data_IF_608194562915
#
_entry.id   IF_608194562915
#
_cell.length_a   1.000
_cell.length_b   1.000
_cell.length_c   1.000
_cell.angle_alpha   90.00
_cell.angle_beta   90.00
_cell.angle_gamma   90.00
#
_symmetry.space_group_name_H-M   'P 1'
#
loop_
_entity.id
_entity.type
_entity.pdbx_description
1 polymer ?
#
# COMPACT_ATOMS: atom_id res chain seq x y z
N UNK A 1 -10.55 3.19 6.05
CA UNK A 1 -9.71 3.63 5.09
C UNK A 1 -9.55 5.02 4.72
N UNK A 2 -8.60 5.24 4.32
CA UNK A 2 -8.34 7.04 3.78
C UNK A 2 -7.75 7.11 2.01
N UNK A 3 -8.70 8.16 1.75
CA UNK A 3 -7.78 8.12 0.02
C UNK A 3 -6.25 8.65 -0.23
N UNK A 4 -5.78 8.45 -0.74
CA UNK A 4 -4.24 8.78 -1.37
C UNK A 4 -3.75 8.32 -2.80
N UNK A 5 -3.33 9.87 -2.97
CA UNK A 5 -2.83 9.61 -4.58
C UNK A 5 -1.37 9.81 -4.76
N UNK A 6 -1.38 8.64 -5.33
CA UNK A 6 0.40 8.25 -5.58
C UNK A 6 0.86 9.78 -6.24
N UNK A 7 2.16 10.06 -5.61
CA UNK A 7 2.87 10.95 -6.48
C UNK A 7 3.56 11.27 -7.75
N UNK A 8 3.78 9.45 -8.14
CA UNK A 8 4.54 9.47 -9.84
C UNK A 8 3.36 9.01 -10.74
N UNK A 9 2.35 8.32 -10.23
CA UNK A 9 1.38 7.20 -11.50
C UNK A 9 0.21 8.54 -11.11
N UNK A 10 0.09 8.97 -10.39
CA UNK A 10 -1.51 9.93 -10.25
C UNK A 10 -2.45 9.14 -9.73
N UNK A 11 -2.10 7.73 -9.45
CA UNK A 11 -3.60 6.79 -9.01
C UNK A 11 -4.29 7.32 -7.74
N UNK A 12 -5.51 7.43 -7.68
CA UNK A 12 -6.00 7.48 -6.29
C UNK A 12 -6.41 6.64 -5.88
N UNK A 13 -6.26 6.04 -4.89
CA UNK A 13 -6.16 4.55 -3.78
C UNK A 13 -7.04 4.90 -2.59
N UNK A 14 -7.99 3.92 -2.05
CA UNK A 14 -7.87 4.13 -0.75
C UNK A 14 -6.84 3.02 -0.11
N UNK A 15 -6.32 3.59 1.25
CA UNK A 15 -5.34 3.10 2.08
C UNK A 15 -5.89 2.61 3.72
N UNK A 16 -5.72 1.76 3.94
CA UNK A 16 -5.68 1.51 5.42
C UNK A 16 -4.39 1.27 6.08
N UNK A 17 -3.16 2.23 6.47
CA UNK A 17 -2.26 1.82 7.43
C UNK A 17 -2.67 0.78 8.62
N UNK A 18 -2.26 -0.76 9.03
CA UNK A 18 -2.50 -1.47 9.81
C UNK A 18 -1.77 -1.20 10.61
N UNK A 19 -0.84 -1.59 10.57
CA UNK A 19 0.59 -1.05 11.05
C UNK A 19 1.84 -0.84 10.22
N UNK A 20 3.25 -0.27 10.61
CA UNK A 20 4.40 0.05 9.75
C UNK A 20 4.55 -1.18 8.75
N UNK A 21 4.28 -2.47 8.95
CA UNK A 21 4.75 -3.36 8.14
C UNK A 21 3.16 -4.10 6.89
N UNK A 22 2.41 -3.68 7.95
CA UNK A 22 0.99 -3.95 7.07
C UNK A 22 0.18 -3.19 6.69
N UNK A 23 -0.01 -2.69 5.49
CA UNK A 23 -1.03 -1.77 4.78
C UNK A 23 -1.87 -2.50 3.97
N UNK A 24 -3.30 -2.37 4.06
CA UNK A 24 -4.40 -2.91 3.03
C UNK A 24 -4.38 -1.79 2.14
N UNK A 25 -4.63 -1.79 0.79
CA UNK A 25 -4.83 -0.83 -0.24
C UNK A 25 -5.95 -1.32 -1.47
N UNK A 26 -7.02 -0.53 -1.32
CA UNK A 26 -7.95 -1.09 -2.72
C UNK A 26 -7.97 0.10 -3.59
N UNK A 27 -7.92 -0.78 -4.96
CA UNK A 27 -7.52 -0.15 -6.02
C UNK A 27 -8.82 -0.20 -7.18
N UNK A 28 -9.54 0.63 -7.31
CA UNK A 28 -10.45 0.91 -8.73
C UNK A 28 -9.84 0.52 -9.61
N UNK A 29 -10.85 0.91 -10.98
CA UNK A 29 -10.44 0.57 -12.32
C UNK A 29 -9.35 1.61 -12.51
N UNK A 30 -9.94 2.84 -12.36
CA UNK A 30 -9.03 4.38 -12.78
C UNK A 30 -8.17 4.06 -12.20
N UNK A 31 -7.85 3.49 -10.95
CA UNK A 31 -6.34 3.55 -10.33
C UNK A 31 -5.66 3.00 -11.20
N UNK A 32 -6.04 1.29 -11.34
CA UNK A 32 -5.43 0.42 -11.88
C UNK A 32 -5.35 0.81 -13.33
N UNK A 33 -5.70 1.71 -14.06
CA UNK A 33 -5.48 2.12 -15.26
C UNK A 33 -4.32 3.59 -15.52
N UNK A 34 -4.44 3.78 -14.69
CA UNK A 34 -3.64 5.20 -14.39
C UNK A 34 -1.67 4.51 -14.29
N UNK A 35 -2.17 3.59 -13.13
CA UNK A 35 -0.43 3.17 -13.21
C UNK A 35 -0.26 2.11 -14.17
N UNK A 36 0.95 2.75 -15.06
CA UNK A 36 1.59 0.84 -15.78
C UNK A 36 1.99 0.30 -15.22
N UNK A 37 2.79 -0.17 -14.01
CA UNK A 37 3.73 -1.18 -13.33
C UNK A 37 1.99 -1.99 -12.78
N UNK A 38 1.20 -2.20 -12.70
CA UNK A 38 -0.51 -2.66 -12.64
C UNK A 38 -1.19 -2.78 -13.64
N UNK A 39 -1.60 -1.90 -14.69
CA UNK A 39 -1.92 -1.70 -15.97
C UNK A 39 -1.32 -3.03 -16.68
N UNK A 40 -0.11 -3.12 -16.73
CA UNK A 40 0.70 -4.46 -17.55
C UNK A 40 0.88 -5.48 -17.18
N UNK A 41 -0.09 -5.20 -15.68
CA UNK A 41 -0.22 -6.88 -14.86
C UNK A 41 -1.62 -7.19 -15.76
N UNK A 42 -1.73 -7.26 -16.36
CA UNK A 42 -3.30 -8.34 -17.03
C UNK A 42 -3.16 -9.64 -16.59
N UNK A 43 -4.58 -9.97 -16.06
CA UNK A 43 -4.77 -11.45 -15.59
C UNK A 43 -3.58 -12.34 -15.29
N UNK A 44 -2.90 -11.96 -14.03
CA UNK A 44 -1.96 -12.54 -13.19
C UNK A 44 -3.05 -13.42 -12.41
N UNK A 45 -2.46 -14.83 -12.74
CA UNK A 45 -3.42 -15.87 -11.87
C UNK A 45 -3.89 -15.82 -10.58
N UNK A 46 -5.01 -15.79 -10.27
CA UNK A 46 -5.58 -15.40 -8.66
C UNK A 46 -4.60 -16.38 -7.49
N UNK A 47 -4.10 -15.09 -7.55
CA UNK A 47 -2.99 -15.18 -5.89
C UNK A 47 -1.06 -15.11 -6.52
N UNK A 48 -1.27 -14.42 -8.08
CA UNK A 48 0.18 -13.84 -8.00
C UNK A 48 0.47 -12.18 -7.19
N UNK A 49 1.73 -12.90 -6.94
CA UNK A 49 1.98 -11.06 -6.10
C UNK A 49 2.14 -10.06 -7.63
N UNK A 50 1.10 -9.52 -7.32
CA UNK A 50 0.60 -8.25 -7.94
C UNK A 50 2.34 -7.64 -7.74
N UNK A 51 3.48 -7.02 -8.65
CA UNK A 51 4.03 -5.74 -8.52
C UNK A 51 3.31 -4.82 -8.04
N UNK A 52 3.37 -4.41 -6.56
CA UNK A 52 2.90 -3.04 -5.58
C UNK A 52 3.76 -1.91 -7.14
N UNK A 53 2.57 -0.55 -7.04
CA UNK A 53 3.42 0.28 -7.34
C UNK A 53 4.24 0.48 -6.64
N UNK A 54 5.78 0.77 -6.42
CA UNK A 54 6.80 1.33 -5.67
C UNK A 54 6.52 2.88 -4.87
N UNK A 55 6.42 3.63 -6.02
CA UNK A 55 6.18 4.86 -5.99
C UNK A 55 4.53 5.43 -5.02
N UNK A 56 3.72 4.08 -5.21
CA UNK A 56 2.41 4.35 -3.97
C UNK A 56 3.18 3.87 -2.42
N UNK A 57 3.82 3.03 -2.51
CA UNK A 57 4.34 2.03 -1.32
C UNK A 57 5.54 3.38 -0.73
N UNK A 58 5.63 4.21 -0.94
CA UNK A 58 6.99 5.47 -0.85
C UNK A 58 5.62 6.80 -0.34
N UNK A 59 4.45 6.76 -1.07
CA UNK A 59 3.77 7.88 -1.25
C UNK A 59 3.11 7.34 0.53
N UNK A 60 2.91 6.35 0.43
CA UNK A 60 2.07 5.93 1.86
C UNK A 60 2.88 5.82 3.03
N UNK A 61 3.94 6.02 2.92
CA UNK A 61 4.90 5.64 4.10
C UNK A 61 5.50 6.96 4.54
N UNK A 62 5.50 7.86 3.50
CA UNK A 62 5.34 9.57 3.70
C UNK A 62 4.18 10.18 4.47
N UNK A 63 3.04 9.97 3.41
CA UNK A 63 1.84 9.94 4.66
C UNK A 63 1.57 9.43 5.81
N UNK A 64 1.86 8.73 6.31
CA UNK A 64 1.57 8.12 7.47
C UNK A 64 2.56 8.92 7.84
N UNK A 65 4.03 9.24 8.04
CA UNK A 65 5.32 9.71 8.94
C UNK A 65 4.87 11.13 8.81
N UNK A 66 3.62 11.89 8.03
CA UNK A 66 3.13 13.33 7.77
C UNK A 66 2.31 13.10 9.20
N UNK A 67 1.73 12.18 9.48
CA UNK A 67 0.35 12.18 9.74
C UNK A 67 -0.63 11.93 9.14
N UNK A 68 -0.84 11.90 7.62
CA UNK A 68 -1.88 12.50 6.90
C UNK A 68 -2.50 10.85 6.70
N UNK A 69 -2.04 9.77 7.04
CA UNK A 69 -2.75 8.50 7.28
C UNK A 69 -2.15 8.25 8.53
N UNK A 70 -3.55 7.61 9.22
CA UNK A 70 -3.45 7.11 10.42
C UNK A 70 -3.19 5.43 10.57
N UNK A 71 -1.88 5.33 11.29
CA UNK A 71 -1.57 4.27 11.48
C UNK A 71 -2.41 3.61 12.65
N UNK A 72 -3.13 2.19 12.67
CA UNK A 72 -4.17 1.96 13.47
C UNK A 72 -3.15 0.99 14.58
N UNK A 73 -2.08 0.43 14.39
CA UNK A 73 -1.33 -0.17 15.46
C UNK A 73 0.22 0.35 15.32
N UNK A 74 0.39 1.18 15.72
CA UNK A 74 1.86 1.75 15.85
C UNK A 74 3.01 1.62 16.78
N UNK A 75 2.78 0.26 17.32
CA UNK A 75 3.50 -0.28 18.55
C UNK A 75 4.20 -1.43 17.09
N UNK A 76 5.96 -1.64 17.28
CA UNK A 76 6.27 -2.28 16.73
C UNK A 76 6.26 -3.94 16.90
N UNK A 77 5.97 -4.90 15.67
CA UNK A 77 5.69 -6.10 16.18
C UNK A 77 6.80 -6.67 17.02
N UNK A 78 6.55 -7.40 18.23
CA UNK A 78 7.61 -8.10 19.36
C UNK A 78 8.10 -8.75 18.91
N UNK A 79 9.34 -8.93 19.02
CA UNK A 79 10.45 -9.92 18.75
C UNK A 79 10.02 -11.02 19.07
N UNK A 80 9.39 -12.50 18.04
CA UNK A 80 8.90 -13.73 18.61
C UNK A 80 10.19 -13.95 19.96
N UNK A 81 9.79 -14.36 21.15
CA UNK A 81 10.48 -15.06 21.93
C UNK A 81 10.80 -16.52 21.65
N UNK A 82 11.89 -16.48 20.56
CA UNK A 82 12.61 -17.89 20.57
C UNK A 82 13.21 -18.94 21.88
N UNK A 83 12.01 -19.55 22.23
CA UNK A 83 12.40 -20.38 23.77
C UNK A 83 13.02 -21.59 23.26
N UNK A 84 14.64 -21.52 23.37
CA UNK A 84 15.58 -22.48 23.25
C UNK A 84 15.47 -23.74 24.10
#
# INVERSE_FOLDING_TARGET
MQPLQCTECGARVLVQKNSWEHTSVQWDDLARGRCHQIAGSGDGRPGSPRKGCEALTTSIVRAAERGDITVRDPDPVPTPIVVS
#
